data_IF_323511523597
#
_entry.id   IF_323511523597
#
_cell.length_a   1.000
_cell.length_b   1.000
_cell.length_c   1.000
_cell.angle_alpha   90.00
_cell.angle_beta   90.00
_cell.angle_gamma   90.00
#
_symmetry.space_group_name_H-M   'P 1'
#
loop_
_entity.id
_entity.type
_entity.pdbx_description
1 polymer ?
#
# COMPACT_ATOMS: atom_id res chain seq x y z
N UNK A 1 17.09 11.52 16.75
CA UNK A 1 16.53 11.98 17.97
C UNK A 1 15.48 11.42 17.30
N UNK A 2 14.57 9.82 17.84
CA UNK A 2 13.85 9.11 17.40
C UNK A 2 12.40 9.60 18.28
N UNK A 3 11.62 9.54 18.00
CA UNK A 3 10.07 9.92 19.02
C UNK A 3 9.81 8.69 19.58
N UNK A 4 9.68 8.31 20.78
CA UNK A 4 9.19 7.22 21.54
C UNK A 4 8.12 7.07 22.04
N UNK A 5 6.96 8.17 21.46
CA UNK A 5 5.47 7.81 22.06
C UNK A 5 4.58 7.13 21.52
N UNK A 6 5.49 6.74 20.36
CA UNK A 6 4.10 4.93 19.69
C UNK A 6 5.10 4.14 20.58
N UNK A 7 6.27 3.96 20.82
CA UNK A 7 6.90 2.62 21.68
C UNK A 7 6.51 2.55 22.82
N UNK A 8 6.02 3.59 23.49
CA UNK A 8 6.03 3.82 25.11
C UNK A 8 4.01 3.28 24.79
N UNK A 9 3.76 3.24 24.06
CA UNK A 9 2.25 2.92 23.83
C UNK A 9 2.06 1.19 23.34
N UNK A 10 3.00 1.08 22.40
CA UNK A 10 2.98 -0.48 22.11
C UNK A 10 3.42 -1.16 23.40
N UNK A 11 4.66 -1.12 23.92
CA UNK A 11 4.59 -2.17 24.72
C UNK A 11 4.08 -2.70 25.64
N UNK A 12 2.80 -2.46 26.26
CA UNK A 12 1.84 -2.63 27.13
C UNK A 12 0.53 -3.05 26.31
N UNK A 13 0.38 -2.76 25.03
CA UNK A 13 -0.27 -2.94 24.21
C UNK A 13 -0.87 -4.22 24.22
N UNK A 14 -2.12 -4.64 23.42
CA UNK A 14 -2.40 -5.88 23.47
C UNK A 14 -1.99 -6.66 22.26
N UNK A 15 -1.42 -5.86 20.72
CA UNK A 15 -0.82 -5.81 19.86
C UNK A 15 0.47 -6.22 19.97
N UNK A 16 1.27 -6.03 20.91
CA UNK A 16 2.78 -6.08 21.09
C UNK A 16 2.64 -7.59 22.33
N UNK A 17 1.54 -7.94 23.23
CA UNK A 17 1.30 -8.65 23.85
C UNK A 17 1.05 -10.48 22.44
N UNK A 18 -0.10 -10.02 21.57
CA UNK A 18 -0.06 -11.00 20.46
C UNK A 18 1.35 -11.43 19.22
N UNK A 19 1.49 -10.07 19.76
CA UNK A 19 2.75 -10.12 18.42
C UNK A 19 3.99 -10.87 19.10
N UNK A 20 4.12 -10.75 20.30
CA UNK A 20 5.49 -10.94 21.09
C UNK A 20 5.26 -11.66 22.71
N UNK A 21 4.44 -12.70 22.83
CA UNK A 21 3.88 -13.41 23.77
C UNK A 21 5.57 -13.29 24.78
N UNK A 22 6.03 -13.88 24.58
CA UNK A 22 7.36 -14.16 25.70
C UNK A 22 8.56 -13.22 25.51
N UNK A 23 8.33 -11.77 25.40
CA UNK A 23 9.30 -11.28 25.49
C UNK A 23 8.60 -10.06 26.76
N UNK A 24 9.84 -8.96 27.26
CA UNK A 24 9.24 -8.65 28.39
C UNK A 24 9.19 -7.08 27.78
N UNK A 25 8.16 -6.02 27.98
CA UNK A 25 7.89 -5.16 27.94
C UNK A 25 8.93 -4.02 27.14
N UNK A 26 10.16 -3.98 28.33
CA UNK A 26 11.26 -3.09 27.53
C UNK A 26 11.72 -3.48 26.45
N UNK A 27 11.42 -5.13 25.81
CA UNK A 27 12.16 -5.53 24.45
C UNK A 27 11.08 -4.81 23.63
N UNK A 28 9.92 -4.69 23.88
CA UNK A 28 8.90 -4.52 23.38
C UNK A 28 9.07 -3.24 22.94
N UNK A 29 9.35 -2.31 23.66
CA UNK A 29 9.48 -1.11 23.31
C UNK A 29 10.70 -0.81 22.61
N UNK A 30 11.75 -1.13 22.19
CA UNK A 30 12.85 -1.03 21.93
C UNK A 30 12.83 -1.72 20.17
N UNK A 31 12.09 -3.28 19.94
CA UNK A 31 11.29 -3.15 18.79
C UNK A 31 10.28 -1.90 17.94
N UNK A 32 9.37 -1.36 18.93
CA UNK A 32 8.93 -0.72 18.13
C UNK A 32 9.94 0.95 17.81
N UNK A 33 10.81 1.28 18.57
CA UNK A 33 11.68 2.32 18.27
C UNK A 33 12.19 1.77 16.80
N UNK A 34 12.82 0.79 17.03
CA UNK A 34 13.43 0.51 15.55
C UNK A 34 12.32 0.52 14.60
N UNK A 35 11.20 -0.17 14.41
CA UNK A 35 10.60 -0.35 13.32
C UNK A 35 10.08 1.15 12.96
N UNK A 36 9.65 1.97 14.11
CA UNK A 36 9.15 3.63 14.00
C UNK A 36 10.54 4.07 13.40
N UNK A 37 11.74 3.89 13.53
CA UNK A 37 12.81 4.26 12.42
C UNK A 37 12.86 3.93 11.29
N UNK A 38 12.46 3.04 10.93
CA UNK A 38 12.38 1.89 9.55
C UNK A 38 11.09 2.57 8.65
N UNK A 39 10.42 2.60 9.60
CA UNK A 39 9.07 3.26 8.98
C UNK A 39 7.73 4.03 9.55
N UNK A 40 7.76 5.56 10.19
CA UNK A 40 7.19 6.13 11.40
C UNK A 40 5.65 5.80 10.75
N UNK A 41 5.01 5.83 9.42
CA UNK A 41 4.12 6.12 8.92
C UNK A 41 3.34 4.22 8.94
N UNK A 42 3.74 3.41 9.47
CA UNK A 42 2.85 2.23 9.43
C UNK A 42 3.44 2.07 10.89
N UNK A 43 4.17 2.46 12.11
CA UNK A 43 3.97 2.71 13.13
C UNK A 43 2.36 3.88 13.58
N UNK A 44 2.32 4.57 13.05
CA UNK A 44 1.49 5.33 13.08
C UNK A 44 -0.24 4.66 12.58
N UNK A 45 0.21 4.12 11.65
CA UNK A 45 -1.23 3.34 11.19
C UNK A 45 -1.63 2.35 11.62
N UNK A 46 -0.81 1.56 12.69
CA UNK A 46 -1.01 0.08 13.40
C UNK A 46 -1.92 1.15 14.88
N UNK A 47 -1.51 1.90 14.74
CA UNK A 47 -2.40 2.67 16.59
C UNK A 47 -4.11 2.87 16.20
N UNK A 48 -4.34 2.57 17.12
CA UNK A 48 -6.29 2.54 16.96
C UNK A 48 -6.36 4.44 16.76
N UNK A 49 -7.48 4.61 16.32
CA UNK A 49 -8.30 5.54 16.52
C UNK A 49 -8.44 6.79 17.60
N UNK A 50 -8.07 5.74 18.65
CA UNK A 50 -8.07 6.86 19.98
C UNK A 50 -6.36 6.63 20.54
N UNK A 51 -6.05 5.61 20.16
CA UNK A 51 -4.53 6.25 20.44
C UNK A 51 -3.74 6.98 19.26
N UNK A 52 -3.99 7.72 18.71
CA UNK A 52 -3.99 8.38 17.66
C UNK A 52 -4.21 10.20 17.95
N UNK A 53 -5.34 10.05 18.34
CA UNK A 53 -6.11 11.13 18.80
C UNK A 53 -5.22 11.56 20.33
N UNK A 54 -4.83 10.38 21.04
CA UNK A 54 -4.29 10.91 22.38
C UNK A 54 -2.56 10.89 22.22
N UNK A 55 -1.88 11.47 20.65
CA UNK A 55 -0.87 12.12 20.37
C UNK A 55 -1.01 13.38 20.51
N UNK A 56 0.27 13.65 21.29
CA UNK A 56 0.71 15.22 21.24
C UNK A 56 0.93 16.22 20.43
N UNK A 57 0.31 16.27 19.29
CA UNK A 57 0.40 16.83 18.11
C UNK A 57 0.85 18.33 17.84
N UNK A 58 -0.24 19.06 19.06
CA UNK A 58 -0.12 20.32 18.92
C UNK A 58 -0.45 21.03 19.99
N UNK A 59 -0.18 21.87 20.96
CA UNK A 59 -0.40 22.41 22.44
C UNK A 59 -1.83 22.56 22.34
N UNK A 60 -2.35 23.51 21.13
CA UNK A 60 -3.89 23.89 21.22
C UNK A 60 -4.85 22.62 20.76
N UNK A 61 -4.61 21.20 20.64
CA UNK A 61 -4.94 20.63 19.91
C UNK A 61 -6.51 20.20 20.30
N UNK A 62 -6.21 20.87 21.64
CA UNK A 62 -7.59 20.38 22.89
C UNK A 62 -8.68 21.05 22.53
N UNK A 63 -8.60 22.61 21.55
CA UNK A 63 -9.13 23.07 21.28
C UNK A 63 -10.66 22.91 20.02
N UNK A 64 -9.82 21.70 19.57
CA UNK A 64 -10.78 21.45 18.65
C UNK A 64 -11.78 19.84 18.81
N UNK A 65 -13.13 19.79 18.35
CA UNK A 65 -13.46 19.04 18.55
C UNK A 65 -13.46 17.82 18.32
N UNK A 66 -13.63 16.74 19.13
CA UNK A 66 -13.26 15.16 18.45
C UNK A 66 -13.25 14.73 17.16
N UNK A 67 -14.51 15.51 16.57
CA UNK A 67 -14.84 14.76 15.26
C UNK A 67 -13.45 15.47 14.37
N UNK A 68 -13.55 16.58 14.67
CA UNK A 68 -12.82 17.38 13.38
C UNK A 68 -11.25 17.50 13.71
N UNK A 69 -10.49 16.90 15.03
CA UNK A 69 -9.79 16.44 15.01
C UNK A 69 -9.21 15.22 14.47
N UNK A 70 -10.17 14.03 14.63
CA UNK A 70 -10.77 12.83 14.21
C UNK A 70 -10.21 12.85 12.16
N UNK A 71 -11.24 13.88 11.87
CA UNK A 71 -11.19 13.94 10.62
C UNK A 71 -9.67 14.41 9.80
N UNK A 72 -9.13 15.56 10.71
CA UNK A 72 -8.35 16.28 10.15
C UNK A 72 -6.85 14.75 10.18
N UNK A 73 -6.97 14.59 11.41
CA UNK A 73 -5.97 12.99 11.31
C UNK A 73 -5.59 12.00 10.28
N UNK A 74 -7.57 11.51 9.81
CA UNK A 74 -7.62 11.07 8.82
C UNK A 74 -7.36 11.15 7.52
N UNK A 75 -7.66 12.64 7.20
CA UNK A 75 -7.05 13.14 6.31
C UNK A 75 -5.47 13.25 5.97
N UNK A 76 -4.63 13.27 6.87
CA UNK A 76 -3.26 13.18 6.67
C UNK A 76 -3.00 12.00 6.59
N UNK A 77 -3.37 10.90 7.13
CA UNK A 77 -2.83 9.69 7.27
C UNK A 77 -3.19 8.71 5.35
N UNK A 78 -4.70 9.29 5.04
CA UNK A 78 -5.33 9.48 3.67
C UNK A 78 -3.65 9.98 2.88
N UNK A 79 -3.71 11.11 3.12
CA UNK A 79 -2.64 11.92 1.86
C UNK A 79 -1.51 11.50 1.94
N UNK A 80 -0.51 11.07 3.30
CA UNK A 80 0.56 10.45 3.03
C UNK A 80 0.84 8.81 2.99
N UNK A 81 -0.44 8.16 3.39
CA UNK A 81 0.01 6.91 2.43
C UNK A 81 -0.66 6.34 0.93
N UNK A 82 -1.37 7.44 0.85
CA UNK A 82 -1.41 7.49 -1.11
C UNK A 82 0.02 8.68 -1.96
N UNK A 83 0.56 9.05 -1.01
CA UNK A 83 2.03 9.68 -1.55
C UNK A 83 2.49 8.52 -1.23
N UNK A 84 2.76 7.73 -0.37
CA UNK A 84 3.80 6.58 0.11
C UNK A 84 3.66 5.53 -0.91
N UNK A 85 2.74 5.14 -0.93
CA UNK A 85 1.65 3.96 -2.10
C UNK A 85 1.66 2.68 -1.16
N UNK A 86 0.95 1.65 -1.08
CA UNK A 86 1.20 0.16 -0.98
C UNK A 86 1.59 -0.48 -1.39
N UNK A 87 2.36 -1.38 -1.19
CA UNK A 87 2.86 -2.79 -1.82
C UNK A 87 2.09 -4.16 -1.28
N UNK A 88 1.25 -4.52 -2.44
CA UNK A 88 -0.31 -5.24 -2.67
C UNK A 88 0.33 -6.49 -1.69
N UNK A 89 1.36 -7.52 -2.52
CA UNK A 89 1.94 -8.88 -1.63
C UNK A 89 2.37 -8.71 -0.66
N UNK A 90 3.28 -7.64 -0.02
CA UNK A 90 3.67 -7.08 1.05
C UNK A 90 2.77 -7.35 2.72
N UNK A 91 1.65 -6.51 1.90
CA UNK A 91 0.26 -5.93 2.94
C UNK A 91 -0.69 -7.41 2.89
N UNK A 92 -0.45 -8.44 1.98
CA UNK A 92 -1.06 -9.37 2.20
C UNK A 92 -0.94 -10.50 3.19
N UNK A 93 0.68 -10.53 2.94
CA UNK A 93 1.16 -11.57 3.88
C UNK A 93 1.73 -11.31 5.24
N UNK A 94 1.27 -9.85 5.76
CA UNK A 94 2.13 -9.04 6.64
C UNK A 94 0.88 -8.00 7.51
N UNK A 95 0.39 -8.89 8.93
CA UNK A 95 -0.31 -7.90 8.74
C UNK A 95 -0.31 -5.98 9.17
N UNK A 96 0.89 -6.30 9.91
CA UNK A 96 1.82 -5.14 9.73
C UNK A 96 1.60 -3.95 8.85
N UNK A 97 1.57 -4.54 7.68
CA UNK A 97 1.88 -3.52 6.21
C UNK A 97 0.34 -3.20 5.84
N UNK A 98 -0.60 -4.13 6.17
CA UNK A 98 -1.72 -4.17 5.96
C UNK A 98 -2.30 -3.33 6.84
N UNK A 99 -2.01 -2.89 7.47
CA UNK A 99 -2.31 -1.67 8.53
C UNK A 99 -2.82 -0.25 7.30
N UNK A 100 -1.91 0.09 6.88
CA UNK A 100 -1.90 1.17 5.51
C UNK A 100 -3.07 0.83 4.93
N UNK A 101 -3.83 -0.03 4.54
CA UNK A 101 -4.69 -0.07 3.23
C UNK A 101 -6.05 0.67 3.27
N UNK A 102 -6.22 1.09 4.64
CA UNK A 102 -7.75 1.09 5.07
C UNK A 102 -7.34 2.94 4.60
N UNK A 103 -6.28 3.42 4.52
CA UNK A 103 -6.25 4.88 4.31
C UNK A 103 -6.20 5.51 2.29
N UNK A 104 -5.72 3.61 1.48
CA UNK A 104 -5.84 4.07 0.40
C UNK A 104 -7.11 4.83 -0.10
N UNK A 105 -6.95 5.54 -1.24
CA UNK A 105 -7.92 5.90 -1.87
C UNK A 105 -9.23 5.02 -2.71
N UNK A 106 -10.34 5.29 -2.37
CA UNK A 106 -11.73 4.72 -2.54
C UNK A 106 -11.67 3.24 -1.48
N UNK A 107 -10.49 2.75 -0.69
CA UNK A 107 -10.60 1.94 -0.11
C UNK A 107 -11.35 2.93 1.70
N UNK A 108 -11.61 2.08 2.58
CA UNK A 108 -11.68 2.12 3.80
C UNK A 108 -11.63 0.87 4.66
N UNK A 109 -12.10 0.71 6.14
CA UNK A 109 -11.63 -0.40 6.84
C UNK A 109 -12.20 -1.60 6.61
N UNK A 110 -13.64 -1.78 5.74
CA UNK A 110 -14.08 -2.88 5.50
C UNK A 110 -13.52 -3.27 4.24
N UNK A 111 -13.47 -2.39 3.33
CA UNK A 111 -13.01 -2.37 2.12
C UNK A 111 -11.88 -3.08 2.23
N UNK A 112 -11.03 -2.44 2.81
CA UNK A 112 -9.26 -3.27 3.43
C UNK A 112 -9.46 -4.59 3.68
N UNK A 113 -10.35 -4.65 4.80
CA UNK A 113 -10.45 -6.39 5.15
C UNK A 113 -10.53 -7.03 3.85
N UNK A 114 -11.99 -6.68 2.98
CA UNK A 114 -12.95 -7.48 2.05
C UNK A 114 -11.44 -8.00 1.15
N UNK A 115 -10.51 -7.01 0.70
CA UNK A 115 -9.32 -6.71 -0.16
C UNK A 115 -8.47 -7.89 0.10
N UNK A 116 -7.95 -8.02 1.69
CA UNK A 116 -6.96 -8.65 1.99
C UNK A 116 -7.36 -9.86 2.24
N UNK A 117 -8.75 -10.07 2.83
CA UNK A 117 -9.36 -11.98 2.52
C UNK A 117 -9.55 -12.24 0.63
N UNK A 118 -9.91 -10.81 0.00
CA UNK A 118 -9.96 -12.05 -1.68
C UNK A 118 -8.43 -12.12 -1.82
N UNK A 119 -7.50 -11.35 -1.69
CA UNK A 119 -5.82 -11.82 -1.84
C UNK A 119 -5.68 -12.76 -1.22
N UNK A 120 -5.64 -13.29 -0.33
CA UNK A 120 -5.58 -14.63 0.61
C UNK A 120 -6.03 -15.69 -0.28
N UNK A 121 -7.87 -15.30 -0.19
CA UNK A 121 -8.48 -16.86 -1.18
C UNK A 121 -7.61 -17.06 -2.53
N UNK A 122 -7.25 -16.53 -3.50
CA UNK A 122 -6.28 -16.88 -4.70
C UNK A 122 -4.65 -17.28 -4.45
N UNK A 123 -4.48 -17.27 -3.31
CA UNK A 123 -3.67 -18.18 -2.11
C UNK A 123 -2.27 -17.73 -2.91
N UNK A 124 -2.39 -17.10 -4.38
CA UNK A 124 -1.37 -16.94 -4.98
C UNK A 124 -0.65 -15.66 -5.20
N UNK A 125 0.66 -15.33 -5.61
CA UNK A 125 0.93 -13.64 -5.46
C UNK A 125 0.30 -12.51 -6.77
N UNK A 126 -0.02 -11.65 -6.10
CA UNK A 126 -0.80 -11.05 -7.28
C UNK A 126 0.70 -10.84 -8.43
N UNK A 127 0.72 -10.97 -9.30
CA UNK A 127 1.56 -10.50 -10.84
C UNK A 127 1.45 -9.13 -11.14
N UNK A 128 0.64 -8.72 -11.69
CA UNK A 128 0.13 -7.66 -12.38
C UNK A 128 -1.61 -6.70 -11.57
N UNK A 129 -1.75 -6.16 -11.38
CA UNK A 129 -2.49 -5.15 -11.03
C UNK A 129 -3.98 -5.53 -11.87
N UNK A 130 -4.22 -5.88 -13.19
CA UNK A 130 -4.99 -6.49 -14.12
C UNK A 130 -6.14 -7.51 -13.00
N UNK A 131 -5.25 -8.12 -12.40
CA UNK A 131 -5.78 -9.41 -12.08
C UNK A 131 -6.09 -8.89 -10.84
N UNK A 132 -6.87 -7.81 -10.24
CA UNK A 132 -7.33 -7.05 -9.33
C UNK A 132 -8.76 -7.10 -10.15
N UNK A 133 -9.03 -7.13 -11.35
CA UNK A 133 -10.26 -7.07 -11.87
C UNK A 133 -10.48 -8.47 -12.35
N UNK A 134 -9.55 -9.44 -12.91
CA UNK A 134 -9.65 -10.58 -13.85
C UNK A 134 -10.28 -11.28 -12.78
N UNK A 135 -9.64 -11.42 -11.54
CA UNK A 135 -10.24 -11.92 -10.34
C UNK A 135 -11.47 -11.39 -9.20
N UNK A 136 -12.06 -10.58 -9.64
CA UNK A 136 -13.38 -10.20 -9.42
C UNK A 136 -12.70 -9.48 -7.85
N UNK A 137 -11.40 -9.34 -7.42
CA UNK A 137 -11.13 -8.63 -6.01
C UNK A 137 -11.54 -7.04 -6.03
N UNK A 138 -11.25 -6.48 -7.12
CA UNK A 138 -11.55 -4.88 -7.19
C UNK A 138 -13.15 -4.73 -7.67
N UNK A 139 -13.80 -4.04 -7.84
CA UNK A 139 -15.13 -3.35 -8.43
C UNK A 139 -14.07 -2.34 -9.30
N UNK A 140 -14.96 -2.00 -10.41
CA UNK A 140 -14.37 -1.07 -11.48
C UNK A 140 -14.07 0.02 -10.95
N UNK A 141 -15.17 0.72 -9.75
CA UNK A 141 -14.77 2.13 -9.40
C UNK A 141 -13.99 2.36 -8.54
N UNK A 142 -13.99 1.22 -7.42
CA UNK A 142 -12.58 1.07 -6.36
C UNK A 142 -11.32 0.90 -7.06
N UNK A 143 -11.29 -0.13 -8.24
CA UNK A 143 -10.22 0.11 -9.00
C UNK A 143 -9.20 1.14 -9.56
N UNK A 144 -10.66 1.97 -10.10
CA UNK A 144 -9.82 3.49 -10.80
C UNK A 144 -9.73 4.48 -9.86
N UNK A 145 -10.18 4.60 -8.54
CA UNK A 145 -9.65 5.25 -7.25
C UNK A 145 -8.21 4.94 -6.38
N UNK A 146 -8.40 3.63 -6.45
CA UNK A 146 -7.14 2.77 -6.03
C UNK A 146 -6.08 2.34 -6.77
N UNK A 147 -5.94 2.29 -8.18
CA UNK A 147 -5.02 1.31 -8.42
C UNK A 147 -3.47 2.35 -8.82
N UNK A 148 -3.32 3.49 -8.98
CA UNK A 148 -2.22 4.37 -8.93
C UNK A 148 -1.51 4.30 -7.34
N UNK A 149 -1.88 3.86 -6.55
CA UNK A 149 -1.61 4.00 -5.33
C UNK A 149 -1.23 2.62 -4.81
N UNK A 150 -1.36 1.46 -5.32
CA UNK A 150 -1.30 -0.18 -5.13
C UNK A 150 -0.25 -0.57 -6.52
N UNK A 151 1.03 -0.86 -5.31
CA UNK A 151 2.10 -1.25 -6.74
C UNK A 151 2.24 -2.66 -6.26
N UNK A 152 3.01 -3.28 -7.12
CA UNK A 152 3.39 -4.47 -7.68
C UNK A 152 4.93 -4.34 -7.21
N UNK A 153 6.09 -5.16 -6.81
CA UNK A 153 7.18 -5.01 -7.00
C UNK A 153 7.52 -5.58 -7.91
N UNK A 154 8.60 -5.01 -8.62
CA UNK A 154 9.13 -6.05 -9.87
C UNK A 154 10.14 -7.17 -9.24
N UNK A 155 10.08 -8.39 -9.75
CA UNK A 155 10.64 -9.72 -9.56
C UNK A 155 10.98 -10.39 -10.32
N UNK A 156 12.43 -10.09 -11.50
CA UNK A 156 12.77 -10.47 -12.57
C UNK A 156 12.78 -12.38 -12.50
N UNK A 157 12.65 -13.11 -10.97
CA UNK A 157 12.73 -14.17 -11.31
C UNK A 157 11.16 -14.95 -11.59
N UNK A 158 10.33 -13.79 -11.71
CA UNK A 158 8.86 -14.32 -11.39
C UNK A 158 8.70 -14.34 -12.94
N UNK A 159 9.17 -13.67 -13.62
CA UNK A 159 8.93 -13.88 -15.03
C UNK A 159 9.04 -14.94 -16.17
N UNK A 160 9.89 -15.83 -15.45
CA UNK A 160 9.88 -17.13 -15.88
C UNK A 160 8.98 -18.08 -15.90
N UNK A 161 7.30 -17.92 -15.60
CA UNK A 161 6.75 -18.96 -15.29
C UNK A 161 5.21 -19.03 -15.92
N UNK A 162 5.20 -17.81 -16.17
CA UNK A 162 3.65 -17.76 -16.80
C UNK A 162 3.59 -16.52 -18.10
N UNK A 163 1.94 -17.11 -18.98
CA UNK A 163 1.93 -16.09 -20.10
C UNK A 163 1.10 -14.99 -19.67
N UNK A 164 1.20 -14.15 -18.37
CA UNK A 164 0.67 -13.74 -17.65
C UNK A 164 1.91 -12.27 -17.91
N UNK A 165 1.81 -11.65 -18.58
CA UNK A 165 2.24 -10.33 -19.05
C UNK A 165 2.39 -9.23 -17.61
N UNK A 166 3.82 -9.45 -16.99
CA UNK A 166 3.85 -8.79 -15.75
C UNK A 166 4.39 -7.05 -16.36
N UNK A 167 3.49 -6.15 -16.00
CA UNK A 167 3.61 -5.11 -16.47
C UNK A 167 4.85 -3.72 -15.66
N UNK A 168 5.47 -3.91 -16.11
CA UNK A 168 7.30 -2.69 -15.16
C UNK A 168 6.61 -1.69 -14.89
N UNK A 169 5.11 -1.22 -15.60
CA UNK A 169 4.42 -0.21 -14.83
C UNK A 169 4.26 -0.13 -13.40
N UNK A 170 3.33 -1.29 -13.29
CA UNK A 170 2.71 -2.05 -12.02
C UNK A 170 3.58 -1.03 -10.68
N UNK A 171 5.39 -1.12 -11.01
CA UNK A 171 6.15 -0.82 -10.11
C UNK A 171 6.19 0.76 -9.51
N UNK A 172 5.29 1.38 -10.49
CA UNK A 172 5.40 2.94 -10.75
C UNK A 172 4.29 3.16 -10.19
N UNK A 173 3.85 4.43 -10.27
CA UNK A 173 2.63 5.51 -9.74
C UNK A 173 1.74 5.59 -11.04
N UNK A 174 2.56 5.17 -12.34
CA UNK A 174 1.43 5.28 -13.58
C UNK A 174 0.25 5.01 -13.37
N UNK A 175 -0.70 5.34 -13.52
CA UNK A 175 -2.29 4.73 -13.40
C UNK A 175 -2.45 3.94 -14.54
N UNK A 176 -3.24 3.22 -14.38
CA UNK A 176 -3.37 1.83 -15.54
C UNK A 176 -4.15 2.39 -17.08
N UNK A 177 -4.54 3.28 -16.30
CA UNK A 177 -5.32 4.28 -17.49
C UNK A 177 -4.47 4.73 -18.59
N UNK A 178 -3.39 5.05 -18.13
CA UNK A 178 -2.43 6.05 -19.32
C UNK A 178 -1.08 5.10 -19.44
N UNK A 179 -1.11 3.67 -19.00
CA UNK A 179 -0.39 2.97 -19.79
C UNK A 179 0.40 2.72 -20.77
N UNK A 180 -1.04 3.19 -21.81
CA UNK A 180 -1.04 2.96 -23.33
C UNK A 180 0.25 4.24 -23.33
N UNK A 181 -0.23 5.62 -23.16
CA UNK A 181 0.45 6.68 -23.14
C UNK A 181 2.06 6.45 -22.59
N UNK A 182 2.40 5.86 -21.31
CA UNK A 182 3.64 5.60 -20.92
C UNK A 182 4.37 4.60 -21.97
N UNK A 183 4.09 3.63 -22.46
CA UNK A 183 4.26 2.89 -23.27
C UNK A 183 4.86 3.64 -24.73
N UNK A 184 4.20 4.68 -25.29
CA UNK A 184 4.12 5.29 -26.45
C UNK A 184 4.75 6.24 -26.40
N UNK A 185 5.45 7.23 -24.76
CA UNK A 185 6.24 7.75 -24.61
C UNK A 185 7.74 7.33 -24.68
N UNK A 186 8.00 5.92 -24.15
CA UNK A 186 8.83 5.09 -23.60
C UNK A 186 9.42 4.54 -25.34
N UNK A 187 8.51 4.22 -26.15
CA UNK A 187 9.03 4.16 -27.19
C UNK A 187 9.65 4.42 -28.06
N UNK A 188 8.86 5.95 -27.57
CA UNK A 188 9.71 7.36 -28.23
C UNK A 188 10.95 7.64 -27.86
N UNK A 189 11.16 7.48 -26.67
CA UNK A 189 12.31 8.06 -26.23
C UNK A 189 13.65 6.95 -26.31
N UNK A 190 13.29 6.17 -26.63
CA UNK A 190 14.13 4.55 -27.09
C UNK A 190 14.31 4.39 -29.06
N UNK A 191 13.83 5.58 -29.45
CA UNK A 191 13.99 5.26 -31.53
C UNK A 191 13.56 4.59 -31.99
N UNK A 192 12.36 3.20 -31.09
CA UNK A 192 11.79 2.37 -31.57
C UNK A 192 11.27 2.70 -33.03
N UNK A 193 11.26 1.24 -34.12
CA UNK A 193 10.99 2.10 -35.58
C UNK A 193 9.49 2.02 -35.10
N UNK A 194 8.33 3.29 -35.72
CA UNK A 194 6.46 3.16 -35.88
C UNK A 194 6.21 1.27 -36.08
N UNK A 195 6.98 1.03 -37.33
CA UNK A 195 6.19 -0.39 -37.49
C UNK A 195 6.18 -1.61 -36.88
N UNK A 196 7.80 -1.44 -35.99
CA UNK A 196 7.63 -2.12 -35.33
C UNK A 196 6.48 -2.18 -33.72
N UNK A 197 6.17 -0.84 -33.47
CA UNK A 197 5.29 -0.20 -32.59
C UNK A 197 3.74 -0.92 -32.62
N UNK A 198 3.69 -0.77 -34.25
CA UNK A 198 2.07 -1.18 -34.61
C UNK A 198 2.07 -2.38 -34.56
N UNK A 199 2.85 -3.57 -34.84
CA UNK A 199 2.95 -4.60 -35.38
C UNK A 199 2.60 -5.22 -33.54
N UNK A 200 3.16 -4.78 -32.66
CA UNK A 200 3.12 -4.98 -31.24
C UNK A 200 1.87 -4.51 -30.47
N UNK A 201 0.85 -3.66 -31.07
CA UNK A 201 -0.44 -2.90 -30.76
C UNK A 201 -1.51 -3.56 -31.25
N UNK A 202 -1.02 -4.31 -32.79
CA UNK A 202 -1.99 -5.20 -33.13
C UNK A 202 -1.44 -6.66 -32.36
N UNK A 203 -0.78 -7.01 -32.22
CA UNK A 203 -0.42 -8.77 -30.91
C UNK A 203 -0.63 -8.59 -30.26
N UNK A 204 -0.91 -7.18 -29.19
CA UNK A 204 -1.56 -7.38 -28.11
C UNK A 204 -0.64 -7.23 -27.00
N UNK A 205 0.91 -7.01 -27.30
CA UNK A 205 2.10 -7.53 -26.48
C UNK A 205 2.49 -6.11 -26.19
N UNK A 206 2.33 -5.18 -25.89
CA UNK A 206 2.20 -4.20 -25.57
C UNK A 206 3.01 -3.38 -24.16
N UNK A 207 2.80 -4.85 -23.66
CA UNK A 207 3.19 -4.74 -22.08
C UNK A 207 4.66 -5.50 -21.92
N UNK A 208 5.65 -5.48 -22.99
CA UNK A 208 6.89 -6.14 -23.50
C UNK A 208 8.16 -5.06 -23.12
N UNK A 209 7.42 -3.64 -22.92
CA UNK A 209 8.52 -2.63 -22.22
C UNK A 209 9.21 -2.20 -21.02
#
# INVERSE_FOLDING_TARGET
YVEDEVAIRYQNSERAAQEFPNKPPLVKYCIALARYMHSPLLEYANLTSEEVRSLSIHPHQNLLSSEQLSWALETAFVDIVNLVSVEVNKATDNNYYASALKYISGFGKRKAIDFLQSLQRLNEPLLARQQLITHNILHKTIFMNSAGFLYISWNEKRQKYEDLEHDQLDSTRIHPEDYHLATKVAADALEYDPDTIAEKEEQGTMSEF
#
